data_IF_518084835785
#
_entry.id   IF_518084835785
#
_cell.length_a   1.000
_cell.length_b   1.000
_cell.length_c   1.000
_cell.angle_alpha   90.00
_cell.angle_beta   90.00
_cell.angle_gamma   90.00
#
_symmetry.space_group_name_H-M   'P 1'
#
loop_
_entity.id
_entity.type
_entity.pdbx_description
1 polymer ?
#
# COMPACT_ATOMS: atom_id res chain seq x y z
N UNK A 1 -13.79 -1.73 -16.51
CA UNK A 1 -13.34 -1.05 -15.57
C UNK A 1 -14.98 -1.07 -14.67
N UNK A 2 -15.79 -0.58 -15.59
CA UNK A 2 -17.51 -0.53 -14.57
C UNK A 2 -17.74 -1.67 -13.61
N UNK A 3 -18.06 -3.17 -15.03
CA UNK A 3 -18.26 -4.37 -14.21
C UNK A 3 -17.70 -4.86 -13.02
N UNK A 4 -16.26 -4.89 -13.20
CA UNK A 4 -15.11 -5.14 -12.21
C UNK A 4 -15.41 -4.69 -10.85
N UNK A 5 -15.87 -3.08 -10.66
CA UNK A 5 -16.37 -2.24 -9.65
C UNK A 5 -17.56 -2.95 -8.80
N UNK A 6 -18.49 -3.17 -9.97
CA UNK A 6 -19.48 -3.86 -9.46
C UNK A 6 -19.66 -5.59 -8.62
N UNK A 7 -18.93 -6.16 -9.86
CA UNK A 7 -18.76 -7.57 -9.46
C UNK A 7 -17.75 -7.86 -7.87
N UNK A 8 -16.89 -6.53 -7.82
CA UNK A 8 -15.97 -6.74 -6.62
C UNK A 8 -17.06 -6.58 -5.14
N UNK A 9 -17.86 -5.30 -5.77
CA UNK A 9 -19.01 -4.89 -4.37
C UNK A 9 -19.88 -5.95 -4.15
N UNK A 10 -20.62 -7.02 -5.19
CA UNK A 10 -20.93 -8.33 -5.05
C UNK A 10 -20.44 -9.06 -4.70
N UNK A 11 -19.26 -9.82 -4.62
CA UNK A 11 -17.89 -10.69 -3.75
C UNK A 11 -18.52 -10.30 -2.49
N UNK A 12 -18.38 -9.18 -2.38
CA UNK A 12 -18.30 -8.89 -0.77
C UNK A 12 -19.95 -8.71 0.05
N UNK A 13 -20.83 -8.38 -0.53
CA UNK A 13 -22.38 -9.02 -0.56
C UNK A 13 -22.64 -9.97 -0.55
N UNK A 14 -22.67 -10.51 -1.29
CA UNK A 14 -22.25 -12.71 -1.15
C UNK A 14 -21.64 -13.08 0.10
N UNK A 15 -20.84 -12.39 0.42
CA UNK A 15 -20.41 -12.86 2.05
C UNK A 15 -21.23 -12.89 3.34
N UNK A 16 -21.89 -12.14 2.94
CA UNK A 16 -23.43 -12.18 4.12
C UNK A 16 -24.77 -12.48 3.59
N UNK A 17 -25.16 -12.13 2.48
CA UNK A 17 -26.12 -12.48 1.63
C UNK A 17 -26.41 -13.57 0.76
N UNK A 18 -27.56 -14.05 0.42
CA UNK A 18 -27.47 -15.44 -0.67
C UNK A 18 -27.61 -14.72 -1.88
N UNK A 19 -27.68 -13.49 -2.57
CA UNK A 19 -27.99 -13.29 -3.96
C UNK A 19 -27.61 -11.42 -3.78
N UNK A 20 -27.27 -11.09 -4.82
CA UNK A 20 -27.22 -9.49 -5.04
C UNK A 20 -27.48 -9.29 -6.74
N UNK A 21 -28.26 -8.26 -6.88
CA UNK A 21 -28.15 -8.25 -8.33
C UNK A 21 -27.14 -6.86 -8.63
N UNK A 22 -26.47 -7.65 -10.26
CA UNK A 22 -25.71 -6.23 -10.83
C UNK A 22 -26.16 -5.68 -11.55
N UNK A 23 -26.32 -4.33 -11.25
CA UNK A 23 -26.98 -3.45 -12.29
C UNK A 23 -25.86 -1.91 -12.48
N UNK A 24 -26.16 -2.09 -14.10
CA UNK A 24 -24.76 -1.24 -14.74
C UNK A 24 -25.46 -0.27 -15.54
N UNK A 25 -25.93 1.22 -16.04
CA UNK A 25 -26.50 1.91 -16.77
C UNK A 25 -25.45 2.20 -17.90
N UNK A 26 -25.77 2.09 -18.95
CA UNK A 26 -24.99 2.19 -20.24
C UNK A 26 -24.18 1.32 -20.62
N UNK A 27 -23.79 0.53 -20.15
CA UNK A 27 -22.67 -0.87 -19.98
C UNK A 27 -21.84 -0.69 -21.35
N UNK A 28 -22.91 -1.07 -22.55
CA UNK A 28 -22.38 -1.73 -23.95
C UNK A 28 -23.22 -0.49 -24.75
N UNK A 29 -22.99 0.10 -25.88
CA UNK A 29 -23.97 0.30 -26.96
C UNK A 29 -24.83 0.75 -26.66
N UNK A 30 -25.25 1.85 -25.59
CA UNK A 30 -26.22 2.10 -24.89
C UNK A 30 -27.23 1.32 -24.30
N UNK A 31 -26.75 -0.19 -24.18
CA UNK A 31 -27.82 -1.16 -23.38
C UNK A 31 -26.75 -1.21 -21.99
N UNK A 32 -28.65 -1.26 -21.00
CA UNK A 32 -28.15 -1.63 -19.66
C UNK A 32 -27.99 -2.87 -19.44
N UNK A 33 -26.94 -3.29 -18.58
CA UNK A 33 -26.67 -4.60 -17.95
C UNK A 33 -27.28 -4.71 -16.24
N UNK A 34 -28.52 -5.73 -16.25
CA UNK A 34 -28.85 -6.36 -15.08
C UNK A 34 -28.75 -7.91 -14.63
N UNK A 35 -27.95 -8.31 -13.96
CA UNK A 35 -28.35 -9.17 -13.65
C UNK A 35 -28.12 -10.27 -12.38
N UNK A 36 -28.56 -11.13 -11.82
CA UNK A 36 -29.06 -11.25 -10.92
C UNK A 36 -27.90 -12.70 -10.51
N UNK A 37 -26.81 -12.22 -9.67
CA UNK A 37 -25.64 -13.01 -8.99
C UNK A 37 -25.92 -13.70 -7.73
N UNK A 38 -25.63 -15.33 -7.68
CA UNK A 38 -26.00 -15.85 -6.59
C UNK A 38 -24.63 -16.15 -5.69
N UNK A 39 -24.76 -16.48 -4.46
CA UNK A 39 -23.75 -17.24 -3.74
C UNK A 39 -23.29 -18.18 -4.39
N UNK A 40 -24.28 -19.61 -4.45
CA UNK A 40 -24.00 -20.39 -5.04
C UNK A 40 -23.39 -20.44 -6.59
N UNK A 41 -23.70 -19.48 -7.08
CA UNK A 41 -23.03 -19.53 -8.55
C UNK A 41 -21.36 -18.83 -8.46
N UNK A 42 -21.33 -18.22 -7.67
CA UNK A 42 -19.95 -17.36 -6.95
C UNK A 42 -19.24 -18.22 -6.32
N UNK A 43 -19.87 -19.88 -5.83
CA UNK A 43 -18.97 -20.70 -4.97
C UNK A 43 -18.68 -21.56 -5.74
N UNK A 44 -19.57 -22.22 -7.45
CA UNK A 44 -19.25 -23.16 -8.09
C UNK A 44 -18.26 -22.22 -8.81
N UNK A 45 -18.06 -21.00 -9.43
CA UNK A 45 -17.38 -21.08 -10.34
C UNK A 45 -15.77 -20.47 -9.43
N UNK A 46 -15.72 -20.10 -8.56
CA UNK A 46 -14.59 -20.25 -7.65
C UNK A 46 -13.95 -21.35 -6.80
N UNK A 47 -14.78 -22.43 -6.94
CA UNK A 47 -14.13 -23.98 -6.53
C UNK A 47 -12.80 -24.35 -6.55
N UNK A 48 -12.64 -24.36 -7.42
CA UNK A 48 -11.10 -24.93 -7.73
C UNK A 48 -10.27 -23.97 -7.22
N UNK A 49 -10.56 -22.55 -6.72
CA UNK A 49 -9.17 -21.53 -6.22
C UNK A 49 -9.83 -22.00 -4.37
N UNK A 50 -10.70 -22.52 -4.23
CA UNK A 50 -11.21 -22.79 -2.85
C UNK A 50 -10.54 -23.56 -2.56
N UNK A 51 -10.42 -24.86 -3.36
CA UNK A 51 -9.95 -26.17 -2.88
C UNK A 51 -8.31 -26.45 -3.37
N UNK A 52 -7.97 -25.26 -3.97
CA UNK A 52 -6.08 -24.94 -4.38
C UNK A 52 -5.39 -24.68 -3.12
N UNK A 53 -6.53 -24.24 -2.31
CA UNK A 53 -5.17 -23.90 -0.81
C UNK A 53 -5.63 -24.71 0.40
N UNK A 54 -6.02 -25.69 0.08
CA UNK A 54 -5.84 -27.12 1.38
C UNK A 54 -4.82 -27.82 1.04
N UNK A 55 -4.17 -28.23 -0.01
CA UNK A 55 -3.18 -28.68 0.21
C UNK A 55 -1.83 -28.23 0.47
N UNK A 56 -1.78 -27.03 0.40
CA UNK A 56 -1.12 -26.09 1.36
C UNK A 56 -1.43 -26.29 2.91
N UNK A 57 -2.04 -26.16 3.68
CA UNK A 57 -2.60 -26.41 4.59
C UNK A 57 -1.73 -28.23 5.21
N UNK A 58 -1.98 -29.06 4.64
CA UNK A 58 -1.48 -30.45 4.35
C UNK A 58 -0.18 -30.37 4.35
N UNK A 59 0.97 -29.34 3.82
CA UNK A 59 2.31 -29.47 3.20
C UNK A 59 2.68 -28.48 4.90
N UNK A 60 2.23 -28.02 5.64
CA UNK A 60 2.54 -26.76 6.53
C UNK A 60 2.61 -27.55 7.55
N UNK A 61 1.17 -28.84 8.02
CA UNK A 61 1.27 -29.68 9.08
C UNK A 61 2.47 -30.82 8.91
N UNK A 62 2.73 -31.48 7.35
CA UNK A 62 3.77 -31.60 7.04
C UNK A 62 5.33 -31.11 7.84
N UNK A 63 5.64 -30.59 7.37
CA UNK A 63 6.64 -29.69 7.41
C UNK A 63 7.15 -29.56 8.60
N UNK A 64 6.16 -29.05 9.56
CA UNK A 64 6.04 -28.92 11.23
C UNK A 64 5.91 -30.10 11.82
N UNK A 65 5.52 -31.14 10.88
CA UNK A 65 5.81 -32.50 11.94
C UNK A 65 4.21 -32.82 13.01
N UNK A 66 3.32 -31.53 12.77
CA UNK A 66 2.37 -31.30 13.42
C UNK A 66 0.85 -32.02 13.02
N UNK A 67 0.15 -32.67 14.10
CA UNK A 67 -1.47 -33.48 13.45
C UNK A 67 -2.21 -32.46 13.78
N UNK A 68 -3.11 -32.14 12.56
CA UNK A 68 -4.35 -31.43 13.03
C UNK A 68 -5.37 -31.16 14.75
N UNK A 69 -4.71 -31.98 15.09
CA UNK A 69 -5.44 -31.77 16.97
C UNK A 69 -4.35 -31.41 17.23
N UNK A 70 -3.43 -30.91 16.94
CA UNK A 70 -2.37 -29.77 17.79
C UNK A 70 -2.74 -28.69 17.61
N UNK A 71 -3.24 -28.05 16.75
CA UNK A 71 -3.49 -26.95 16.37
C UNK A 71 -4.64 -26.64 17.36
N UNK A 72 -4.54 -25.52 18.37
CA UNK A 72 -5.07 -25.17 19.52
C UNK A 72 -6.27 -23.86 18.79
N UNK A 73 -5.77 -23.34 17.98
CA UNK A 73 -6.85 -21.65 17.41
C UNK A 73 -6.27 -21.46 16.21
N UNK A 74 -7.49 -21.09 14.91
CA UNK A 74 -7.05 -20.82 13.92
C UNK A 74 -7.26 -19.58 13.20
N UNK A 75 -6.72 -18.31 13.21
CA UNK A 75 -7.10 -17.47 12.80
C UNK A 75 -6.90 -17.10 11.38
N UNK A 76 -7.87 -16.36 11.11
CA UNK A 76 -8.11 -15.95 9.72
C UNK A 76 -7.86 -14.36 9.31
N UNK A 77 -6.84 -14.58 8.44
CA UNK A 77 -6.65 -12.80 8.07
C UNK A 77 -6.40 -12.75 6.53
N UNK A 78 -7.08 -11.37 6.45
CA UNK A 78 -7.19 -10.71 5.26
C UNK A 78 -8.81 -10.89 4.68
N UNK A 79 -9.34 -9.85 4.33
CA UNK A 79 -10.50 -9.86 4.13
C UNK A 79 -11.47 -11.12 3.34
N UNK A 80 -10.54 -11.79 1.98
CA UNK A 80 -10.74 -12.84 1.31
C UNK A 80 -11.42 -14.15 2.17
N UNK A 81 -11.24 -14.08 3.16
CA UNK A 81 -11.45 -14.82 4.30
C UNK A 81 -12.67 -14.83 4.68
N UNK A 82 -13.30 -13.69 4.59
CA UNK A 82 -15.16 -13.28 5.30
C UNK A 82 -15.68 -14.70 4.14
N UNK A 83 -15.25 -15.21 3.24
CA UNK A 83 -16.17 -15.82 1.77
C UNK A 83 -16.49 -16.80 3.04
N UNK A 84 -18.04 -17.37 3.23
CA UNK A 84 -18.60 -18.60 3.99
C UNK A 84 -17.51 -19.89 3.30
N UNK A 85 -17.92 -20.27 2.12
CA UNK A 85 -17.46 -21.43 2.05
C UNK A 85 -15.51 -21.77 2.45
N UNK A 86 -15.04 -20.33 2.02
CA UNK A 86 -13.45 -20.42 2.67
C UNK A 86 -13.57 -20.78 3.95
N UNK A 87 -14.15 -19.98 4.85
CA UNK A 87 -14.26 -20.71 6.65
C UNK A 87 -15.39 -22.06 6.56
N UNK A 88 -15.83 -22.44 5.78
CA UNK A 88 -16.48 -23.99 5.90
C UNK A 88 -15.32 -24.71 5.56
N UNK A 89 -14.55 -24.52 4.33
CA UNK A 89 -13.35 -25.63 3.86
C UNK A 89 -12.32 -25.44 4.86
N UNK A 90 -12.18 -24.81 5.97
CA UNK A 90 -10.93 -24.34 7.13
C UNK A 90 -11.91 -25.16 8.25
N UNK A 91 -13.06 -25.01 8.54
CA UNK A 91 -13.61 -25.62 9.68
C UNK A 91 -13.32 -27.21 9.74
N UNK A 92 -13.92 -27.71 8.31
CA UNK A 92 -14.38 -29.24 7.81
C UNK A 92 -12.42 -29.71 8.02
N UNK A 93 -11.35 -28.89 7.37
CA UNK A 93 -10.36 -29.56 7.02
C UNK A 93 -9.69 -29.98 9.02
N UNK A 94 -9.67 -28.84 9.61
CA UNK A 94 -9.45 -28.81 11.01
C UNK A 94 -10.30 -29.67 12.07
N UNK A 95 -11.60 -30.23 11.08
CA UNK A 95 -12.65 -31.16 12.04
C UNK A 95 -12.99 -30.18 13.18
N UNK A 96 -13.96 -28.77 13.04
CA UNK A 96 -14.27 -28.40 13.80
C UNK A 96 -13.82 -27.49 15.06
N UNK A 97 -12.28 -27.29 14.90
CA UNK A 97 -11.33 -26.48 15.21
C UNK A 97 -12.25 -24.95 15.36
N UNK A 98 -11.86 -24.25 16.41
CA UNK A 98 -12.97 -22.78 16.27
C UNK A 98 -12.17 -22.03 15.51
N UNK A 99 -12.57 -21.31 14.58
CA UNK A 99 -11.70 -20.01 14.08
C UNK A 99 -12.12 -19.29 15.30
N UNK A 100 -10.73 -18.41 15.74
CA UNK A 100 -10.65 -17.45 16.26
C UNK A 100 -12.09 -16.38 16.00
N UNK A 101 -12.66 -15.19 16.75
CA UNK A 101 -13.06 -14.02 16.62
C UNK A 101 -12.30 -13.13 17.18
N UNK A 102 -11.03 -13.38 17.68
CA UNK A 102 -9.86 -12.47 18.48
C UNK A 102 -9.63 -11.03 17.18
N UNK A 103 -9.62 -11.19 16.24
CA UNK A 103 -8.85 -10.70 15.34
C UNK A 103 -10.02 -10.51 14.50
N UNK A 104 -10.42 -9.26 13.88
CA UNK A 104 -11.37 -9.17 12.53
C UNK A 104 -10.42 -9.04 11.38
N UNK A 105 -11.03 -10.15 10.11
CA UNK A 105 -9.99 -10.06 9.44
C UNK A 105 -9.86 -8.81 8.06
N UNK A 106 -10.90 -7.93 7.84
CA UNK A 106 -10.74 -6.24 7.32
C UNK A 106 -10.21 -5.22 8.12
N UNK A 107 -9.94 -5.41 9.74
CA UNK A 107 -8.99 -4.58 10.74
C UNK A 107 -7.59 -4.81 10.22
N UNK A 108 -6.85 -4.06 9.53
CA UNK A 108 -5.66 -3.84 9.53
C UNK A 108 -4.82 -4.03 10.80
N UNK A 109 -5.70 -3.49 11.61
CA UNK A 109 -5.08 -3.39 12.97
C UNK A 109 -4.80 -4.70 13.60
N UNK A 110 -4.83 -5.69 13.14
CA UNK A 110 -4.10 -6.95 13.30
C UNK A 110 -2.82 -7.58 13.04
N UNK A 111 -2.79 -7.14 11.75
CA UNK A 111 -1.32 -7.33 10.93
C UNK A 111 0.02 -5.94 10.97
N UNK A 112 -1.24 -5.08 11.15
CA UNK A 112 -0.13 -3.53 11.28
C UNK A 112 -0.08 -3.31 12.70
N UNK A 113 -0.74 -3.76 13.81
CA UNK A 113 -0.22 -3.77 15.20
C UNK A 113 0.83 -4.78 15.16
N UNK A 114 0.92 -6.14 14.88
CA UNK A 114 2.20 -6.94 14.90
C UNK A 114 3.12 -6.13 13.82
N UNK A 115 3.40 -5.56 12.79
CA UNK A 115 3.95 -4.47 12.56
C UNK A 115 4.67 -3.46 13.21
N UNK A 116 3.69 -2.64 14.14
CA UNK A 116 3.87 -1.42 14.80
C UNK A 116 4.38 -1.90 16.14
N UNK A 117 4.08 -3.13 16.68
CA UNK A 117 5.28 -3.75 17.89
C UNK A 117 6.36 -4.01 17.58
N UNK A 118 6.48 -4.72 16.47
CA UNK A 118 7.73 -5.11 15.81
C UNK A 118 8.72 -3.92 15.71
N UNK A 119 8.24 -2.69 14.88
CA UNK A 119 8.75 -1.39 14.89
C UNK A 119 8.79 -0.65 16.03
N UNK A 120 8.43 -0.94 16.83
CA UNK A 120 7.81 -0.25 18.54
C UNK A 120 9.04 -0.85 18.89
N UNK A 121 9.77 -2.17 18.94
CA UNK A 121 10.92 -3.31 19.54
C UNK A 121 11.85 -2.77 18.75
N UNK A 122 11.80 -2.35 17.63
CA UNK A 122 13.04 -2.00 16.78
C UNK A 122 13.40 -0.82 17.38
N UNK A 123 12.69 0.10 18.03
CA UNK A 123 12.69 1.90 18.38
C UNK A 123 13.13 1.30 19.46
N UNK A 124 13.14 0.39 20.22
CA UNK A 124 13.57 0.43 21.64
C UNK A 124 12.55 0.54 22.71
N UNK A 125 11.50 0.96 22.43
CA UNK A 125 9.93 0.85 23.03
C UNK A 125 9.96 -0.05 24.18
N UNK A 126 9.62 0.70 25.41
CA UNK A 126 9.91 -0.32 26.70
C UNK A 126 8.54 -0.81 26.96
N UNK A 127 7.59 -0.21 26.70
CA UNK A 127 6.32 -0.85 26.90
C UNK A 127 5.39 -1.92 26.11
N UNK A 128 6.12 -2.93 25.22
CA UNK A 128 6.08 -3.78 23.98
C UNK A 128 6.30 -5.04 25.11
N UNK A 129 7.03 -4.92 26.08
CA UNK A 129 7.30 -6.13 26.67
C UNK A 129 8.22 -7.34 26.13
N UNK A 130 8.52 -7.95 26.48
CA UNK A 130 9.74 -9.21 26.14
C UNK A 130 9.35 -9.90 25.04
N UNK A 131 9.03 -9.56 24.05
CA UNK A 131 8.48 -10.45 22.89
C UNK A 131 10.04 -10.95 22.20
N UNK A 132 10.27 -12.16 21.40
CA UNK A 132 11.23 -12.74 20.89
C UNK A 132 10.48 -13.41 19.88
N UNK A 133 11.01 -13.19 18.72
CA UNK A 133 10.18 -13.27 17.36
C UNK A 133 11.36 -14.37 16.72
N UNK A 134 10.53 -15.34 16.00
CA UNK A 134 11.60 -16.38 15.14
C UNK A 134 11.09 -16.78 14.23
N UNK A 135 11.81 -16.37 12.43
CA UNK A 135 10.79 -16.50 11.41
C UNK A 135 11.49 -17.79 10.57
N UNK A 136 11.04 -18.12 9.58
CA UNK A 136 11.93 -18.86 8.62
C UNK A 136 12.04 -18.65 7.37
N UNK A 137 12.83 -18.92 6.24
CA UNK A 137 12.51 -18.80 4.91
C UNK A 137 11.73 -19.72 4.34
N UNK A 138 10.58 -19.11 3.37
CA UNK A 138 9.38 -19.93 2.62
C UNK A 138 9.82 -20.64 1.99
N UNK A 139 11.01 -21.07 1.32
CA UNK A 139 11.12 -21.38 0.42
C UNK A 139 12.60 -21.88 0.73
N UNK A 140 13.40 -23.23 -0.31
CA UNK A 140 14.24 -24.12 -0.25
C UNK A 140 15.27 -23.18 -0.88
N UNK A 141 16.58 -22.79 -0.16
CA UNK A 141 17.43 -22.00 -1.37
C UNK A 141 18.54 -23.20 -1.31
N UNK A 142 18.90 -23.50 -2.97
CA UNK A 142 20.23 -24.42 -3.35
C UNK A 142 20.62 -23.70 -5.26
N UNK A 143 21.61 -24.59 -5.32
CA UNK A 143 22.52 -24.29 -6.53
C UNK A 143 22.50 -25.29 -7.26
N UNK A 144 22.87 -24.79 -8.56
CA UNK A 144 23.11 -26.07 -9.97
C UNK A 144 24.21 -26.36 -9.60
N UNK A 145 23.60 -27.83 -9.85
CA UNK A 145 24.89 -28.93 -10.17
C UNK A 145 25.25 -29.08 -11.36
N UNK A 146 26.71 -29.23 -11.71
CA UNK A 146 26.82 -29.91 -13.51
C UNK A 146 26.37 -31.18 -13.72
N UNK A 147 25.59 -31.95 -13.15
CA UNK A 147 25.29 -33.12 -13.11
C UNK A 147 23.93 -33.47 -13.20
N UNK A 148 23.28 -33.44 -14.39
CA UNK A 148 21.98 -33.63 -14.95
C UNK A 148 21.17 -32.68 -14.44
N UNK A 149 21.31 -31.63 -13.99
CA UNK A 149 20.54 -30.46 -13.92
C UNK A 149 19.65 -30.48 -12.79
N UNK A 150 19.91 -30.98 -11.86
CA UNK A 150 19.54 -31.50 -10.41
C UNK A 150 19.86 -30.12 -9.20
N UNK A 151 19.08 -29.74 -8.95
CA UNK A 151 19.39 -28.84 -7.62
C UNK A 151 19.78 -29.45 -6.46
N UNK A 152 20.76 -28.92 -6.07
CA UNK A 152 21.66 -29.33 -4.99
C UNK A 152 21.44 -28.35 -3.69
N UNK A 153 20.85 -28.77 -2.42
CA UNK A 153 20.59 -28.09 -1.17
C UNK A 153 22.19 -27.65 -0.65
N UNK A 154 22.96 -26.84 -1.37
CA UNK A 154 24.57 -26.57 -1.04
C UNK A 154 25.62 -27.24 -0.70
N UNK A 155 26.94 -27.34 -1.18
CA UNK A 155 27.12 -26.26 -2.52
C UNK A 155 28.34 -26.73 -3.56
N UNK A 156 28.13 -26.69 -4.33
CA UNK A 156 28.30 -25.68 -5.89
C UNK A 156 28.41 -26.02 -7.22
N UNK A 157 28.09 -25.47 -8.36
CA UNK A 157 28.63 -23.72 -7.85
C UNK A 157 27.92 -22.75 -8.66
N UNK A 158 28.14 -21.71 -8.37
CA UNK A 158 28.19 -20.48 -9.46
C UNK A 158 26.31 -19.69 -9.58
N UNK A 159 25.41 -20.65 -9.29
CA UNK A 159 23.92 -20.28 -10.03
C UNK A 159 22.79 -20.52 -8.58
N UNK A 160 22.14 -19.44 -8.46
CA UNK A 160 21.30 -19.96 -7.20
C UNK A 160 19.91 -19.75 -7.51
N UNK A 161 19.01 -20.74 -6.74
CA UNK A 161 17.68 -21.18 -6.99
C UNK A 161 17.10 -21.23 -5.90
N UNK A 162 15.82 -20.57 -5.67
CA UNK A 162 14.50 -20.70 -4.61
C UNK A 162 13.41 -21.54 -5.61
N UNK A 163 13.14 -22.31 -4.33
CA UNK A 163 11.94 -23.46 -5.05
C UNK A 163 12.12 -24.98 -4.60
N UNK A 164 10.98 -25.37 -4.41
CA UNK A 164 10.79 -26.79 -3.88
C UNK A 164 10.98 -28.26 -4.67
N UNK A 165 11.25 -27.49 -5.97
CA UNK A 165 11.59 -29.02 -6.86
C UNK A 165 12.72 -29.18 -7.16
N UNK A 166 12.83 -30.38 -7.99
CA UNK A 166 14.25 -31.40 -7.88
C UNK A 166 14.92 -31.03 -8.57
N UNK A 167 14.30 -30.14 -9.94
CA UNK A 167 15.23 -29.98 -10.84
C UNK A 167 15.18 -28.15 -11.18
N UNK A 168 16.37 -27.73 -11.47
CA UNK A 168 17.44 -26.46 -11.51
C UNK A 168 16.22 -25.73 -12.06
N UNK A 169 15.65 -26.38 -13.48
CA UNK A 169 15.00 -25.45 -14.91
C UNK A 169 13.94 -24.78 -14.55
N UNK A 170 12.84 -26.12 -12.99
CA UNK A 170 11.78 -25.16 -12.46
C UNK A 170 11.50 -24.69 -11.29
N UNK A 171 12.70 -24.05 -10.54
CA UNK A 171 12.86 -23.31 -9.96
C UNK A 171 13.01 -21.75 -10.44
N UNK A 172 13.13 -20.95 -9.67
CA UNK A 172 13.37 -19.21 -9.79
C UNK A 172 14.84 -19.25 -9.57
N UNK A 173 15.41 -18.44 -10.44
CA UNK A 173 16.82 -17.80 -11.08
C UNK A 173 16.52 -16.73 -9.75
N UNK A 174 17.76 -16.61 -8.44
CA UNK A 174 17.95 -15.56 -7.96
C UNK A 174 19.31 -14.79 -8.32
N UNK A 175 20.10 -15.58 -8.76
CA UNK A 175 21.35 -14.77 -9.53
C UNK A 175 22.65 -15.66 -9.95
N UNK A 176 23.46 -15.13 -10.47
CA UNK A 176 24.59 -16.30 -10.66
C UNK A 176 25.75 -15.56 -9.98
N UNK A 177 26.80 -15.80 -9.24
CA UNK A 177 28.20 -15.01 -8.79
C UNK A 177 29.20 -15.76 -9.33
N UNK A 178 29.93 -14.74 -9.59
CA UNK A 178 31.65 -14.72 -10.23
C UNK A 178 32.60 -14.77 -9.52
N UNK A 179 33.21 -15.41 -9.37
CA UNK A 179 34.22 -15.15 -8.01
C UNK A 179 35.73 -14.59 -9.01
N UNK A 180 35.78 -13.25 -9.00
CA UNK A 180 36.44 -12.70 -10.17
C UNK A 180 38.10 -12.68 -8.65
N UNK A 181 39.07 -12.55 -9.70
CA UNK A 181 40.37 -12.10 -8.78
C UNK A 181 41.05 -13.23 -7.73
N UNK A 182 40.89 -14.96 -7.85
CA UNK A 182 41.20 -15.60 -7.07
C UNK A 182 42.88 -15.49 -7.44
N UNK A 183 44.12 -15.25 -6.61
CA UNK A 183 45.32 -16.03 -7.38
C UNK A 183 45.75 -17.06 -7.86
N UNK A 184 46.34 -17.42 -8.82
CA UNK A 184 46.46 -18.26 -9.71
C UNK A 184 47.15 -19.82 -8.52
N UNK A 185 46.62 -20.87 -8.27
CA UNK A 185 46.92 -21.87 -7.46
C UNK A 185 46.69 -23.13 -8.11
N UNK A 186 47.09 -24.02 -7.88
CA UNK A 186 46.77 -25.57 -8.26
C UNK A 186 45.63 -25.95 -8.26
N UNK A 187 45.31 -26.57 -8.96
CA UNK A 187 44.03 -27.37 -8.93
C UNK A 187 43.43 -28.27 -7.89
N UNK A 188 42.58 -28.00 -6.61
CA UNK A 188 42.33 -28.23 -5.54
C UNK A 188 42.99 -27.51 -4.42
N UNK A 189 43.68 -26.57 -4.32
CA UNK A 189 44.48 -26.00 -3.30
C UNK A 189 43.74 -24.64 -2.92
N UNK A 190 43.00 -23.57 -3.72
CA UNK A 190 42.12 -22.38 -3.36
C UNK A 190 40.83 -22.90 -2.51
N UNK A 191 40.93 -22.62 -1.65
CA UNK A 191 39.97 -22.82 -0.11
C UNK A 191 39.29 -21.80 -0.19
N UNK A 192 37.75 -21.52 -0.62
CA UNK A 192 36.88 -20.55 -0.76
C UNK A 192 35.48 -20.70 0.35
N UNK A 193 36.28 -20.24 1.30
CA UNK A 193 34.42 -19.86 2.33
C UNK A 193 33.64 -19.37 1.75
N UNK A 194 32.16 -19.96 1.16
CA UNK A 194 30.90 -18.88 0.78
C UNK A 194 30.42 -19.48 1.80
N UNK A 195 29.75 -18.16 2.38
CA UNK A 195 28.69 -17.49 3.58
C UNK A 195 27.23 -17.77 2.77
N UNK A 196 26.47 -17.84 3.15
CA UNK A 196 24.63 -17.64 2.66
C UNK A 196 24.02 -16.93 3.81
N UNK A 197 23.73 -15.75 3.75
CA UNK A 197 23.28 -15.39 5.09
C UNK A 197 21.66 -14.91 4.95
N UNK A 198 20.64 -15.82 5.51
CA UNK A 198 19.30 -14.84 5.25
C UNK A 198 19.24 -13.82 6.36
N UNK A 199 19.09 -12.57 6.36
CA UNK A 199 18.90 -11.62 7.39
C UNK A 199 17.35 -11.92 7.92
N UNK A 200 16.87 -10.78 8.52
CA UNK A 200 15.71 -10.94 9.63
C UNK A 200 14.36 -10.42 8.82
N UNK A 201 14.79 -10.03 7.60
CA UNK A 201 13.93 -9.56 6.42
C UNK A 201 13.60 -10.59 5.23
N UNK A 202 14.06 -11.76 5.50
CA UNK A 202 14.44 -12.95 3.84
C UNK A 202 15.00 -12.57 3.08
N UNK A 203 15.87 -11.41 2.88
CA UNK A 203 17.31 -11.21 1.79
C UNK A 203 18.50 -12.15 2.44
N UNK A 204 18.52 -12.74 1.15
CA UNK A 204 19.85 -13.68 0.77
C UNK A 204 20.78 -12.61 0.37
N UNK A 205 21.86 -12.47 1.40
CA UNK A 205 23.07 -12.15 1.14
C UNK A 205 24.15 -13.27 1.13
N UNK A 206 25.42 -12.79 0.36
CA UNK A 206 26.27 -13.58 0.12
C UNK A 206 27.63 -13.25 -0.11
N UNK A 207 28.46 -14.12 1.08
CA UNK A 207 29.75 -13.65 1.10
C UNK A 207 30.90 -14.71 0.10
N UNK A 208 31.46 -14.24 -0.27
CA UNK A 208 32.99 -15.79 -0.11
C UNK A 208 34.04 -14.59 0.52
N UNK A 209 34.73 -15.59 1.25
CA UNK A 209 36.07 -15.63 1.26
C UNK A 209 37.68 -15.89 0.76
N UNK A 210 38.56 -15.89 0.91
CA UNK A 210 39.16 -17.31 0.32
C UNK A 210 40.33 -17.52 1.49
N UNK A 211 40.09 -18.38 2.19
CA UNK A 211 41.07 -19.03 3.22
C UNK A 211 42.12 -18.20 3.33
N UNK A 212 43.07 -18.27 2.20
CA UNK A 212 44.78 -18.44 2.12
C UNK A 212 44.43 -16.90 2.66
N UNK A 213 44.38 -16.03 1.64
CA UNK A 213 44.59 -14.19 1.61
C UNK A 213 43.55 -13.63 2.93
N UNK A 214 42.26 -14.27 3.72
CA UNK A 214 41.51 -13.51 4.75
C UNK A 214 40.85 -12.99 3.98
N UNK A 215 41.16 -12.21 2.17
CA UNK A 215 40.37 -11.56 1.61
C UNK A 215 39.18 -11.74 1.93
N UNK A 216 38.00 -10.85 1.97
CA UNK A 216 36.68 -10.91 2.33
C UNK A 216 36.08 -9.81 0.92
N UNK A 217 35.45 -10.53 -0.34
CA UNK A 217 34.80 -10.32 -1.33
C UNK A 217 33.04 -10.28 -0.06
N UNK A 218 32.20 -8.95 -0.36
CA UNK A 218 30.98 -9.26 -0.29
C UNK A 218 30.42 -8.85 -1.85
N UNK A 219 29.68 -9.79 -2.24
CA UNK A 219 28.90 -9.64 -3.01
C UNK A 219 27.07 -9.82 -3.01
N UNK A 220 27.00 -8.72 -2.78
CA UNK A 220 25.21 -8.21 -2.59
C UNK A 220 24.77 -8.79 -4.64
N UNK A 221 23.95 -9.89 -4.25
CA UNK A 221 23.34 -10.31 -5.32
C UNK A 221 22.18 -9.69 -5.99
N UNK A 222 23.09 -8.59 -6.85
CA UNK A 222 22.06 -7.81 -8.45
C UNK A 222 21.96 -8.58 -8.66
N UNK A 223 20.42 -9.17 -8.92
CA UNK A 223 20.05 -9.49 -9.23
C UNK A 223 19.55 -9.31 -11.02
N UNK A 224 20.59 -9.67 -12.15
CA UNK A 224 20.47 -9.22 -13.38
C UNK A 224 18.63 -9.47 -13.99
N UNK A 225 17.75 -9.70 -13.41
CA UNK A 225 16.69 -9.87 -14.01
C UNK A 225 15.61 -8.68 -13.28
N UNK A 226 15.69 -7.54 -14.14
CA UNK A 226 14.72 -5.96 -14.60
C UNK A 226 14.01 -5.93 -12.95
N UNK A 227 13.70 -7.02 -12.00
CA UNK A 227 12.69 -6.41 -11.13
C UNK A 227 13.40 -6.39 -9.15
N UNK A 228 14.57 -5.97 -9.32
CA UNK A 228 15.39 -5.02 -8.56
C UNK A 228 15.86 -4.17 -8.70
N UNK A 229 15.68 -2.40 -8.26
CA UNK A 229 15.70 -1.55 -8.33
C UNK A 229 17.47 -1.06 -8.29
N UNK A 230 17.97 -1.06 -9.70
CA UNK A 230 19.50 -0.44 -9.49
C UNK A 230 19.75 0.81 -8.40
N UNK A 231 20.82 1.30 -7.76
CA UNK A 231 20.91 2.27 -6.52
C UNK A 231 20.30 3.54 -7.30
N UNK A 232 21.11 3.49 -8.72
CA UNK A 232 21.00 5.22 -9.57
C UNK A 232 19.00 5.07 -9.74
N UNK A 233 18.94 4.20 -10.03
CA UNK A 233 17.11 3.89 -10.12
C UNK A 233 16.45 4.59 -8.52
N UNK A 234 17.08 3.84 -7.46
CA UNK A 234 16.58 4.40 -6.15
C UNK A 234 16.29 5.72 -6.10
N UNK A 235 17.78 6.44 -6.43
CA UNK A 235 18.42 7.78 -6.12
C UNK A 235 17.27 8.64 -6.59
N UNK A 236 16.96 8.05 -8.43
CA UNK A 236 16.42 8.70 -9.00
C UNK A 236 15.08 8.51 -8.47
N UNK A 237 14.36 7.57 -8.01
CA UNK A 237 12.77 7.25 -7.41
C UNK A 237 12.90 8.39 -6.36
N UNK A 238 13.83 8.50 -5.64
CA UNK A 238 13.60 8.85 -4.71
C UNK A 238 13.88 10.77 -4.46
N UNK A 239 14.50 11.37 -5.39
CA UNK A 239 14.26 12.83 -6.18
C UNK A 239 13.14 12.72 -6.61
N UNK A 240 12.56 11.84 -7.89
CA UNK A 240 11.20 12.19 -8.06
C UNK A 240 10.23 12.24 -7.19
N UNK A 241 10.32 11.41 -5.94
CA UNK A 241 9.17 11.51 -4.77
C UNK A 241 9.45 12.53 -4.20
N UNK A 242 10.84 13.93 -3.82
CA UNK A 242 10.89 14.85 -3.02
C UNK A 242 10.16 15.89 -4.01
N UNK A 243 10.02 15.71 -5.60
CA UNK A 243 9.85 16.73 -6.36
C UNK A 243 7.74 16.57 -6.36
N UNK A 244 7.56 14.86 -6.45
CA UNK A 244 5.76 14.66 -6.18
C UNK A 244 5.28 15.23 -4.66
N UNK A 245 6.30 15.32 -3.88
CA UNK A 245 5.72 15.97 -2.24
C UNK A 245 6.30 17.28 -2.29
N UNK A 246 6.83 18.51 -3.25
CA UNK A 246 6.80 19.22 -3.49
C UNK A 246 5.94 20.13 -4.12
N UNK A 247 5.35 19.40 -5.27
CA UNK A 247 3.86 19.71 -6.26
C UNK A 247 2.67 19.03 -5.37
N UNK A 248 2.65 18.36 -4.65
CA UNK A 248 1.53 17.95 -3.44
C UNK A 248 1.60 19.05 -2.49
N UNK A 249 2.63 19.92 -2.09
CA UNK A 249 2.44 21.13 -1.01
C UNK A 249 2.15 22.29 -1.87
N UNK A 250 2.59 22.15 -2.89
CA UNK A 250 1.69 23.88 -3.51
C UNK A 250 0.46 23.49 -4.01
N UNK A 251 0.25 21.92 -3.98
CA UNK A 251 -1.50 21.97 -4.45
C UNK A 251 -1.91 22.12 -3.71
N UNK A 252 -1.61 21.56 -2.44
CA UNK A 252 -2.65 22.23 -0.79
C UNK A 252 -2.79 23.07 -0.70
N UNK A 253 -1.44 23.82 -0.47
CA UNK A 253 -1.29 25.43 -0.49
C UNK A 253 -2.42 26.20 -1.61
N UNK A 254 -2.57 25.65 -2.95
CA UNK A 254 -3.40 26.38 -3.84
C UNK A 254 -4.88 26.22 -3.90
N UNK A 255 -5.49 25.09 -2.92
CA UNK A 255 -6.28 24.31 -2.81
C UNK A 255 -6.75 25.36 -1.23
N UNK A 256 -5.73 25.46 -0.58
CA UNK A 256 -6.19 26.13 0.35
C UNK A 256 -6.32 27.33 0.58
N UNK A 257 -5.36 28.05 -0.27
CA UNK A 257 -6.05 29.63 -0.53
C UNK A 257 -7.53 29.90 -1.27
N UNK A 258 -7.68 29.35 -2.34
CA UNK A 258 -8.61 29.02 -3.07
C UNK A 258 -10.27 28.80 -1.58
N UNK A 259 -9.95 28.13 -0.79
CA UNK A 259 -10.79 27.97 -0.32
C UNK A 259 -10.69 28.91 1.00
N UNK A 260 -10.07 29.67 1.12
CA UNK A 260 -9.92 30.70 2.32
C UNK A 260 -10.76 32.05 1.43
N UNK A 261 -10.77 31.95 0.02
CA UNK A 261 -11.15 33.11 -0.08
C UNK A 261 -12.67 32.85 -0.36
N UNK A 262 -12.88 31.73 -0.95
CA UNK A 262 -14.26 31.46 -1.01
C UNK A 262 -14.84 31.80 0.43
N UNK A 263 -14.82 31.20 1.55
CA UNK A 263 -15.35 31.05 2.91
C UNK A 263 -15.09 32.08 3.59
N UNK A 264 -14.14 33.39 2.46
CA UNK A 264 -14.47 35.05 3.43
C UNK A 264 -15.17 35.60 2.36
N UNK A 265 -15.43 35.32 0.89
CA UNK A 265 -16.28 35.85 0.40
C UNK A 265 -18.16 35.37 1.02
N UNK A 266 -18.06 34.30 1.02
CA UNK A 266 -19.74 33.72 1.69
C UNK A 266 -20.15 34.43 2.89
N UNK A 267 -18.81 34.85 3.81
CA UNK A 267 -18.94 34.69 5.16
C UNK A 267 -19.23 36.70 4.76
N UNK A 268 -18.89 36.93 4.59
CA UNK A 268 -18.97 38.75 4.20
C UNK A 268 -20.36 39.02 3.94
N UNK A 269 -20.71 37.94 2.71
CA UNK A 269 -22.06 37.98 2.03
C UNK A 269 -23.41 37.71 2.83
N UNK A 270 -22.71 36.83 4.00
CA UNK A 270 -24.06 36.49 4.88
C UNK A 270 -23.80 37.78 6.15
N UNK A 271 -22.55 38.42 6.60
CA UNK A 271 -22.79 39.53 7.24
C UNK A 271 -23.32 40.81 6.76
N UNK A 272 -23.27 41.37 5.47
CA UNK A 272 -24.03 42.13 4.60
C UNK A 272 -25.54 42.09 4.68
N UNK A 273 -26.39 40.51 4.38
CA UNK A 273 -27.64 40.24 4.30
C UNK A 273 -28.26 40.33 5.99
N UNK A 274 -27.25 40.06 6.88
CA UNK A 274 -27.54 40.14 8.68
C UNK A 274 -27.98 41.48 9.14
N UNK A 275 -29.37 41.69 9.08
CA UNK A 275 -29.82 43.61 9.65
C UNK A 275 -29.15 43.36 10.86
N UNK A 276 -28.75 42.55 11.20
CA UNK A 276 -28.50 42.78 13.11
C UNK A 276 -26.95 42.72 13.09
N UNK A 277 -26.37 43.15 11.70
CA UNK A 277 -24.61 42.94 11.86
C UNK A 277 -23.58 43.90 10.81
N UNK A 278 -23.79 43.96 9.86
CA UNK A 278 -23.92 44.58 8.69
C UNK A 278 -24.76 45.25 7.72
N UNK A 279 -26.26 43.80 7.91
CA UNK A 279 -27.08 45.16 7.08
C UNK A 279 -27.85 45.90 7.39
N UNK A 280 -28.10 46.15 8.30
CA UNK A 280 -29.09 46.78 9.16
C UNK A 280 -28.21 48.81 9.34
N UNK A 281 -28.84 49.64 9.55
CA UNK A 281 -28.36 51.12 9.60
C UNK A 281 -27.18 51.14 10.15
N UNK A 282 -26.63 50.43 10.44
CA UNK A 282 -25.03 50.13 10.93
C UNK A 282 -24.09 50.51 10.25
N UNK A 283 -23.88 50.65 8.99
CA UNK A 283 -23.03 51.59 8.08
C UNK A 283 -23.91 52.58 7.30
N UNK A 284 -22.87 53.85 6.85
CA UNK A 284 -23.28 54.77 5.67
C UNK A 284 -23.99 53.85 4.28
N UNK A 285 -24.90 54.65 3.63
CA UNK A 285 -25.27 53.95 2.43
C UNK A 285 -24.42 54.09 1.39
N UNK A 286 -23.47 54.92 1.39
CA UNK A 286 -22.70 55.17 0.33
C UNK A 286 -21.45 53.41 0.89
N UNK A 287 -21.31 53.44 2.38
CA UNK A 287 -20.23 52.33 2.68
C UNK A 287 -20.52 51.00 2.35
N UNK A 288 -21.95 50.86 2.34
CA UNK A 288 -22.69 49.27 2.08
C UNK A 288 -22.83 49.59 0.70
N UNK A 289 -22.76 50.16 -0.23
CA UNK A 289 -22.69 49.49 -1.65
C UNK A 289 -21.32 49.77 -1.78
N UNK A 290 -20.49 50.40 -1.33
CA UNK A 290 -18.80 50.27 -1.90
C UNK A 290 -18.35 48.75 -1.49
N UNK A 291 -18.92 47.86 -0.34
CA UNK A 291 -18.70 46.57 0.02
C UNK A 291 -19.41 45.78 -0.97
N UNK A 292 -20.97 45.99 -1.06
CA UNK A 292 -22.07 45.31 -1.77
C UNK A 292 -21.14 45.16 -3.22
N UNK A 293 -20.38 46.10 -3.90
CA UNK A 293 -20.04 45.98 -4.89
C UNK A 293 -19.10 45.13 -5.16
N UNK A 294 -18.09 45.24 -4.15
CA UNK A 294 -16.55 44.71 -4.27
C UNK A 294 -16.80 43.19 -4.12
N UNK A 295 -18.00 42.74 -3.21
CA UNK A 295 -18.18 41.19 -2.63
C UNK A 295 -18.93 40.88 -3.97
N UNK A 296 -19.99 41.50 -4.68
CA UNK A 296 -20.29 40.79 -6.00
C UNK A 296 -19.42 40.58 -7.17
N UNK A 297 -18.56 41.22 -7.63
CA UNK A 297 -17.22 41.75 -8.51
C UNK A 297 -16.74 40.53 -8.02
N UNK A 298 -16.15 40.27 -6.86
CA UNK A 298 -15.13 39.09 -6.70
C UNK A 298 -15.52 37.77 -6.41
N UNK A 299 -17.28 37.73 -5.87
CA UNK A 299 -18.16 35.97 -6.03
C UNK A 299 -17.93 35.99 -7.91
N UNK A 300 -18.18 37.51 -8.36
CA UNK A 300 -18.52 36.75 -9.90
C UNK A 300 -16.93 36.17 -10.81
N UNK A 301 -15.75 36.88 -10.11
CA UNK A 301 -14.51 36.34 -10.74
C UNK A 301 -14.47 35.15 -9.94
N UNK A 302 -14.51 34.50 -9.11
CA UNK A 302 -14.55 33.79 -8.23
C UNK A 302 -15.15 32.56 -9.11
N UNK A 303 -16.57 33.00 -9.72
CA UNK A 303 -17.28 31.58 -9.96
C UNK A 303 -16.84 31.66 -11.09
N UNK A 304 -16.51 32.54 -12.03
CA UNK A 304 -15.92 32.40 -13.48
C UNK A 304 -14.20 31.19 -13.60
N UNK A 305 -13.38 31.90 -12.45
CA UNK A 305 -12.18 31.38 -12.25
C UNK A 305 -12.02 30.40 -11.48
N UNK A 306 -13.30 29.23 -11.00
CA UNK A 306 -12.96 28.05 -9.67
C UNK A 306 -12.83 26.99 -9.88
N UNK A 307 -12.67 27.08 -11.87
CA UNK A 307 -12.87 25.46 -12.34
C UNK A 307 -11.53 25.90 -13.44
N UNK A 308 -11.02 26.99 -13.49
CA UNK A 308 -9.52 27.50 -14.18
C UNK A 308 -8.27 26.99 -13.31
N UNK A 309 -7.89 25.60 -13.58
CA UNK A 309 -6.87 25.11 -13.17
C UNK A 309 -4.81 26.43 -13.51
N UNK A 310 -5.14 26.69 -14.41
CA UNK A 310 -4.39 28.07 -14.75
C UNK A 310 -4.23 29.04 -13.87
N UNK A 311 -4.73 29.32 -13.13
CA UNK A 311 -4.72 30.39 -12.30
C UNK A 311 -3.93 30.29 -10.91
N UNK A 312 -2.52 31.08 -10.83
CA UNK A 312 -1.74 30.58 -9.61
C UNK A 312 -2.30 31.21 -8.36
N UNK A 313 -1.58 30.73 -7.34
CA UNK A 313 -1.98 30.77 -5.88
C UNK A 313 -2.02 32.08 -5.29
N UNK A 314 -1.04 32.83 -5.65
CA UNK A 314 -0.81 34.13 -5.49
C UNK A 314 -2.05 35.13 -5.82
N UNK A 315 -2.57 34.91 -6.86
CA UNK A 315 -3.83 35.46 -7.77
C UNK A 315 -4.98 35.10 -6.41
N UNK A 316 -5.51 34.22 -6.15
CA UNK A 316 -6.83 33.80 -5.22
C UNK A 316 -5.90 34.57 -4.01
N UNK A 317 -4.90 34.35 -3.31
CA UNK A 317 -4.07 35.78 -2.47
C UNK A 317 -4.22 36.89 -2.30
N UNK A 318 -4.16 37.11 -3.30
CA UNK A 318 -4.46 38.86 -3.93
C UNK A 318 -5.55 39.40 -3.73
N UNK A 319 -6.66 38.43 -4.60
CA UNK A 319 -8.01 38.84 -4.53
C UNK A 319 -8.68 38.96 -3.52
N UNK A 320 -8.08 38.34 -2.20
CA UNK A 320 -8.44 37.66 -0.89
C UNK A 320 -7.85 39.45 -0.12
N UNK A 321 -7.08 39.78 -0.14
CA UNK A 321 -5.94 40.68 0.55
C UNK A 321 -6.61 41.78 -0.13
N UNK A 322 -7.05 42.26 -1.60
CA UNK A 322 -8.01 43.72 -2.04
C UNK A 322 -9.17 43.58 -1.62
N UNK A 323 -9.91 42.65 -1.14
CA UNK A 323 -11.33 42.15 -0.41
C UNK A 323 -11.20 42.74 1.13
N UNK A 324 -10.44 41.86 1.67
CA UNK A 324 -10.04 42.52 2.84
C UNK A 324 -9.56 43.83 3.57
N UNK A 325 -8.64 44.32 2.59
CA UNK A 325 -8.46 46.09 2.52
C UNK A 325 -10.26 46.54 2.46
N UNK A 326 -10.75 46.36 1.51
CA UNK A 326 -12.25 47.22 1.55
C UNK A 326 -12.59 47.29 2.75
N UNK A 327 -12.95 46.15 3.05
CA UNK A 327 -13.81 45.47 4.37
C UNK A 327 -13.45 46.25 5.53
N UNK A 328 -11.86 46.06 5.92
CA UNK A 328 -11.43 45.83 7.45
C UNK A 328 -11.66 47.98 7.15
N UNK A 329 -11.18 48.41 6.30
CA UNK A 329 -11.47 50.08 6.01
C UNK A 329 -12.78 50.62 6.46
N UNK A 330 -13.80 49.62 6.40
CA UNK A 330 -15.08 50.15 6.30
C UNK A 330 -15.47 49.58 7.80
N UNK A 331 -15.38 48.23 7.97
CA UNK A 331 -15.54 47.29 9.56
C UNK A 331 -14.60 48.61 10.40
N UNK A 332 -13.19 49.40 10.08
CA UNK A 332 -12.96 49.90 11.25
C UNK A 332 -13.30 51.52 11.29
N UNK A 333 -13.96 51.64 10.03
CA UNK A 333 -14.83 53.01 10.56
C UNK A 333 -16.02 52.94 11.69
N UNK A 334 -16.97 51.59 11.30
CA UNK A 334 -17.67 51.48 12.26
C UNK A 334 -17.57 51.23 13.17
N UNK A 335 -15.92 50.78 13.90
CA UNK A 335 -15.97 50.42 15.53
C UNK A 335 -14.82 51.80 16.28
N UNK A 336 -14.32 52.22 15.09
CA UNK A 336 -13.51 53.59 15.22
C UNK A 336 -14.13 54.48 15.49
N UNK A 337 -15.60 54.93 15.90
CA UNK A 337 -16.29 56.41 15.93
C UNK A 337 -17.06 56.14 17.46
#
# INVERSE_FOLDING_TARGET
>A
QRLRRKVEKSKRILSTQVETRIEIESFFGGHDFSETFTRATFESLNKHLFLSTIPLLEKVLEDSKLQKSDISEILMVGGSTRIPKVQELVKEFFKGTKLSKAIDPDEAVGTYWGAAVHAGILGGEKSTGKLIIQDVNPLTLGIATEVEGIMANMIRRNTIYEGERPFVKDNHLLGQFELTGIPLAPKGVPQLDVTFEIDVNGILNVTAQDRATKNLKYIVITNSHSNVLSSVEIDRMIKDEETFAELDQQFKAHIHAKNEFEVYIRNLKMQLNDEKILGGNRLSKDDKSIIETAVNEEFKWFESNKSNPEIETENWIEHKKQLEAIASRIIRKLYGA
#
